data_IF_459354136505
#
_entry.id   IF_459354136505
#
_cell.length_a   1.000
_cell.length_b   1.000
_cell.length_c   1.000
_cell.angle_alpha   90.00
_cell.angle_beta   90.00
_cell.angle_gamma   90.00
#
_symmetry.space_group_name_H-M   'P 1'
#
loop_
_entity.id
_entity.type
_entity.pdbx_description
1 polymer ?
#
# COMPACT_ATOMS: atom_id res chain seq x y z
N UNK A 1 -0.09 22.51 -14.03
CA UNK A 1 -0.08 22.00 -12.52
C UNK A 1 -1.27 21.08 -12.05
N UNK A 2 -0.44 19.93 -11.65
CA UNK A 2 -1.01 18.96 -11.11
C UNK A 2 -1.63 19.04 -10.14
N UNK A 3 -3.39 18.25 -10.32
CA UNK A 3 -4.40 18.56 -9.54
C UNK A 3 -4.02 17.57 -8.43
N UNK A 4 -4.45 17.99 -7.16
CA UNK A 4 -4.45 17.53 -5.67
C UNK A 4 -5.72 17.68 -5.46
N UNK A 5 -6.40 16.52 -5.16
CA UNK A 5 -7.59 16.06 -4.17
C UNK A 5 -6.77 15.28 -3.06
N UNK A 6 -5.63 14.12 -2.62
CA UNK A 6 -5.86 13.27 -1.33
C UNK A 6 -6.56 14.43 -0.09
N UNK A 7 -6.50 15.41 -0.08
CA UNK A 7 -6.04 16.34 1.52
C UNK A 7 -8.49 16.61 1.25
N UNK A 8 -8.85 16.35 0.31
CA UNK A 8 -10.15 17.06 0.17
C UNK A 8 -11.13 15.78 1.28
N UNK A 9 -12.35 16.17 2.05
CA UNK A 9 -12.95 15.24 2.73
C UNK A 9 -13.59 14.38 1.74
N UNK A 10 -13.91 14.48 0.57
CA UNK A 10 -14.39 13.19 -0.23
C UNK A 10 -13.70 12.50 -0.35
N UNK A 11 -12.14 12.16 -1.08
CA UNK A 11 -11.20 11.34 -0.94
C UNK A 11 -11.02 10.74 0.27
N UNK A 12 -11.05 11.67 1.94
CA UNK A 12 -10.60 11.07 3.20
C UNK A 12 -11.88 10.17 3.52
N UNK A 13 -12.98 10.47 3.06
CA UNK A 13 -14.52 9.64 3.54
C UNK A 13 -14.35 8.63 2.47
N UNK A 14 -13.55 8.53 1.60
CA UNK A 14 -13.54 7.34 0.83
C UNK A 14 -12.54 5.85 0.69
N UNK A 15 -11.33 6.72 1.19
CA UNK A 15 -10.48 6.05 1.98
C UNK A 15 -11.19 5.11 3.12
N UNK A 16 -11.70 5.49 3.89
CA UNK A 16 -12.81 5.32 5.52
C UNK A 16 -13.28 4.27 4.67
N UNK A 17 -14.09 4.32 3.75
CA UNK A 17 -15.14 3.79 3.26
C UNK A 17 -14.54 2.16 2.50
N UNK A 18 -13.70 2.49 1.84
CA UNK A 18 -12.63 1.41 1.05
C UNK A 18 -11.57 0.19 2.08
N UNK A 19 -11.51 0.90 3.17
CA UNK A 19 -10.52 0.18 4.47
C UNK A 19 -11.91 -0.57 5.05
N UNK A 20 -13.08 -0.29 4.81
CA UNK A 20 -14.10 -1.23 5.29
C UNK A 20 -14.43 -0.72 6.77
N UNK A 21 -14.18 0.57 7.04
CA UNK A 21 -14.68 0.84 8.80
C UNK A 21 -16.41 0.98 8.81
N UNK A 22 -16.38 1.53 7.85
CA UNK A 22 -18.29 1.23 7.69
C UNK A 22 -19.11 -0.26 8.00
N UNK A 23 -17.88 -0.89 7.53
CA UNK A 23 -18.71 -2.72 8.05
C UNK A 23 -18.33 -3.26 9.34
N UNK A 24 -19.85 -3.82 9.53
CA UNK A 24 -19.58 -4.79 11.22
C UNK A 24 -18.64 -5.92 10.94
N UNK A 25 -18.72 -6.56 9.89
CA UNK A 25 -17.58 -7.40 10.29
C UNK A 25 -16.45 -7.42 9.83
N UNK A 26 -15.50 -8.48 10.12
CA UNK A 26 -13.65 -8.23 9.99
C UNK A 26 -12.95 -7.98 10.64
N UNK A 27 -11.68 -8.18 10.71
CA UNK A 27 -10.22 -7.60 10.99
C UNK A 27 -10.32 -6.57 11.53
N UNK A 28 -10.23 -5.31 12.52
CA UNK A 28 -10.10 -4.04 12.82
C UNK A 28 -8.66 -3.85 12.56
N UNK A 29 -7.69 -4.90 12.65
CA UNK A 29 -6.02 -4.93 12.47
C UNK A 29 -5.90 -4.32 11.03
N UNK A 30 -6.92 -5.61 10.09
CA UNK A 30 -6.44 -5.44 8.60
C UNK A 30 -7.37 -4.39 8.36
N UNK A 31 -8.07 -3.70 8.62
CA UNK A 31 -8.98 -2.53 8.27
C UNK A 31 -7.84 -1.21 8.12
N UNK A 32 -7.43 -1.44 9.98
CA UNK A 32 -6.19 0.01 9.90
C UNK A 32 -4.99 -0.05 9.10
N UNK A 33 -4.48 -1.29 8.66
CA UNK A 33 -3.33 -1.70 7.62
C UNK A 33 -3.44 -1.12 6.59
N UNK A 34 -5.12 -1.72 5.90
CA UNK A 34 -5.23 -1.37 4.46
C UNK A 34 -5.56 0.19 4.31
N UNK A 35 -6.08 0.87 5.55
CA UNK A 35 -6.51 1.98 5.52
C UNK A 35 -4.92 2.81 5.10
N UNK A 36 -4.03 2.51 5.65
CA UNK A 36 -3.07 3.46 6.18
C UNK A 36 -2.28 3.03 5.17
N UNK A 37 -2.34 1.83 3.97
CA UNK A 37 -1.78 1.19 2.99
C UNK A 37 -2.32 1.99 1.78
N UNK A 38 -3.66 2.03 1.38
CA UNK A 38 -4.22 2.45 0.48
C UNK A 38 -3.67 4.01 0.99
N UNK A 39 -4.27 4.71 1.75
CA UNK A 39 -3.76 6.45 1.74
C UNK A 39 -2.48 7.10 1.60
N UNK A 40 -1.39 6.40 1.71
CA UNK A 40 -0.09 6.23 1.05
C UNK A 40 0.29 6.10 -0.59
N UNK A 41 -0.57 5.36 -1.00
CA UNK A 41 -0.87 4.96 -2.51
C UNK A 41 -1.42 6.03 -3.19
N UNK A 42 -2.46 6.55 -2.22
CA UNK A 42 -3.38 7.79 -2.94
C UNK A 42 -2.69 9.33 -2.82
N UNK A 43 -1.91 9.29 -2.18
CA UNK A 43 -1.03 10.27 -1.72
C UNK A 43 0.38 10.73 -2.39
N UNK A 44 0.78 9.41 -2.98
CA UNK A 44 2.01 8.98 -3.47
C UNK A 44 1.41 9.61 -5.46
N UNK A 45 0.27 8.88 -5.53
CA UNK A 45 -0.35 9.32 -7.20
C UNK A 45 -0.14 10.79 -7.21
N UNK A 46 -0.97 11.79 -5.94
CA UNK A 46 -1.50 13.04 -5.87
C UNK A 46 0.31 13.23 -5.66
N UNK A 47 0.97 13.43 -5.29
CA UNK A 47 2.63 14.03 -4.84
C UNK A 47 3.31 13.67 -6.51
N UNK A 48 3.46 11.88 -7.29
CA UNK A 48 4.14 12.39 -7.80
C UNK A 48 3.21 12.03 -9.68
N UNK A 49 2.18 12.93 -9.91
CA UNK A 49 1.18 13.28 -10.98
C UNK A 49 0.77 11.59 -11.67
N UNK A 50 0.31 10.77 -10.75
CA UNK A 50 0.81 9.49 -11.69
C UNK A 50 -0.05 9.41 -12.31
N UNK A 51 0.09 8.41 -14.04
CA UNK A 51 -0.99 9.14 -14.49
C UNK A 51 -2.02 7.78 -14.66
N UNK A 52 -3.09 7.73 -15.25
CA UNK A 52 -3.89 6.28 -15.65
C UNK A 52 -2.96 4.99 -16.08
N UNK A 53 -2.00 5.44 -16.91
CA UNK A 53 -1.09 4.34 -18.21
C UNK A 53 -0.07 3.84 -17.39
N UNK A 54 0.62 4.84 -16.32
CA UNK A 54 1.56 4.10 -15.34
C UNK A 54 0.94 3.31 -13.93
N UNK A 55 -0.17 3.55 -13.61
CA UNK A 55 -1.36 2.68 -12.71
C UNK A 55 -1.45 1.49 -13.28
N UNK A 56 -1.89 1.31 -14.57
CA UNK A 56 -2.24 0.42 -15.28
C UNK A 56 -1.21 -0.81 -15.88
N UNK A 57 0.09 0.05 -15.89
CA UNK A 57 1.36 -0.33 -16.24
C UNK A 57 1.83 -1.09 -15.07
N UNK A 58 1.75 -1.13 -13.57
CA UNK A 58 1.61 -1.41 -12.42
C UNK A 58 1.31 -2.73 -12.33
N UNK A 59 0.05 -2.46 -12.61
CA UNK A 59 -1.17 -3.96 -12.48
C UNK A 59 -0.73 -4.66 -13.20
N UNK A 60 -0.27 -4.32 -14.71
CA UNK A 60 -0.11 -5.16 -15.44
C UNK A 60 1.06 -6.44 -15.08
N UNK A 61 2.14 -5.43 -14.41
CA UNK A 61 3.39 -6.00 -13.79
C UNK A 61 3.57 -7.32 -12.64
N UNK A 62 2.38 -6.65 -11.61
CA UNK A 62 1.82 -7.20 -10.59
C UNK A 62 1.04 -8.68 -11.09
N UNK A 63 0.21 -8.40 -11.95
CA UNK A 63 -0.90 -9.46 -12.38
C UNK A 63 0.86 -11.08 -13.33
N UNK A 64 1.89 -10.49 -13.87
CA UNK A 64 2.52 -11.11 -14.12
C UNK A 64 3.72 -11.75 -13.45
N UNK A 65 3.81 -10.90 -11.88
CA UNK A 65 4.38 -11.74 -11.62
C UNK A 65 3.76 -12.29 -10.10
N UNK A 66 2.14 -12.26 -10.27
CA UNK A 66 1.50 -13.32 -9.01
C UNK A 66 1.20 -14.73 -10.01
N UNK A 67 1.26 -14.55 -11.43
CA UNK A 67 0.84 -15.33 -12.54
C UNK A 67 2.24 -16.48 -12.46
N UNK A 68 3.84 -16.21 -12.57
CA UNK A 68 4.75 -16.60 -11.84
C UNK A 68 4.84 -17.25 -10.82
N UNK A 69 3.96 -17.25 -9.73
CA UNK A 69 4.60 -17.03 -8.30
C UNK A 69 6.15 -16.62 -8.17
N UNK A 70 5.83 -15.19 -8.54
CA UNK A 70 7.63 -14.77 -8.23
C UNK A 70 7.52 -13.58 -7.40
N UNK A 71 6.36 -13.64 -6.28
CA UNK A 71 6.44 -12.43 -5.41
C UNK A 71 7.18 -12.93 -4.34
N UNK A 72 7.18 -14.35 -4.07
CA UNK A 72 8.56 -14.76 -3.08
C UNK A 72 10.27 -14.22 -3.35
N UNK A 73 10.33 -14.02 -4.84
CA UNK A 73 11.44 -13.86 -5.43
C UNK A 73 11.68 -11.75 -5.28
N UNK A 74 10.47 -10.90 -5.34
CA UNK A 74 10.89 -9.82 -5.60
C UNK A 74 10.51 -9.68 -4.08
N UNK A 75 9.84 -10.09 -3.15
CA UNK A 75 9.91 -9.35 -1.50
C UNK A 75 11.20 -9.17 -1.18
N UNK A 76 12.46 -10.45 -1.40
CA UNK A 76 13.92 -10.11 -1.21
C UNK A 76 14.62 -9.05 -2.11
N UNK A 77 14.29 -9.14 -3.01
CA UNK A 77 14.83 -8.46 -4.23
C UNK A 77 15.01 -7.40 -4.33
N UNK A 78 13.80 -6.84 -3.71
CA UNK A 78 13.20 -5.13 -3.29
C UNK A 78 13.52 -5.01 -1.59
N UNK A 79 14.27 -5.87 -0.96
CA UNK A 79 14.43 -5.58 0.23
C UNK A 79 13.71 -5.94 1.70
N UNK A 80 12.73 -6.26 1.14
CA UNK A 80 11.70 -6.38 2.51
C UNK A 80 12.12 -7.76 3.09
N UNK A 81 12.87 -8.63 3.57
CA UNK A 81 12.86 -9.66 3.85
C UNK A 81 14.04 -8.72 5.14
N UNK A 82 15.26 -8.64 4.46
CA UNK A 82 16.48 -7.25 4.90
C UNK A 82 15.99 -6.98 6.16
N UNK A 83 14.90 -5.79 5.77
CA UNK A 83 14.23 -4.75 5.97
C UNK A 83 13.39 -5.55 7.41
N UNK A 84 12.87 -6.70 7.54
CA UNK A 84 12.30 -7.41 8.27
C UNK A 84 13.31 -7.95 9.42
N UNK A 85 14.59 -8.33 8.88
CA UNK A 85 15.29 -8.88 9.69
C UNK A 85 15.76 -7.62 10.69
N UNK A 86 16.09 -6.38 10.02
CA UNK A 86 17.10 -5.31 10.62
C UNK A 86 15.43 -4.91 11.70
N UNK A 87 14.37 -5.26 11.71
CA UNK A 87 13.11 -4.79 12.32
C UNK A 87 13.46 -6.10 13.88
N UNK A 88 13.47 -7.01 13.67
CA UNK A 88 13.78 -8.04 14.51
C UNK A 88 14.85 -7.76 15.15
N UNK A 89 16.15 -7.39 14.77
CA UNK A 89 17.50 -6.88 15.44
C UNK A 89 17.73 -5.90 16.17
N UNK A 90 16.31 -4.96 15.98
CA UNK A 90 16.37 -3.69 16.45
C UNK A 90 15.59 -4.13 17.85
N UNK A 91 14.36 -4.88 17.55
CA UNK A 91 13.40 -5.65 19.03
C UNK A 91 14.58 -6.37 19.93
N UNK A 92 15.33 -6.86 19.43
CA UNK A 92 16.05 -7.96 20.03
C UNK A 92 17.37 -6.65 20.98
N UNK A 93 17.44 -5.71 20.26
CA UNK A 93 18.91 -4.63 21.43
C UNK A 93 17.76 -3.39 22.20
N UNK A 94 16.96 -3.80 22.15
CA UNK A 94 15.79 -2.79 23.02
C UNK A 94 15.80 -3.58 24.43
N UNK A 95 15.75 -5.18 24.09
CA UNK A 95 15.09 -6.17 25.06
C UNK A 95 16.60 -6.07 26.06
#
# INVERSE_FOLDING_TARGET
MTVKIFDTPEVQDFLTTVAGFDQQGGSERAKQIMHRLLSDLFRLMDDYDVSAEEFWSAVSVLNALGNGTQFGLLAPGLGFDHYLDMRMDAADRER
#
